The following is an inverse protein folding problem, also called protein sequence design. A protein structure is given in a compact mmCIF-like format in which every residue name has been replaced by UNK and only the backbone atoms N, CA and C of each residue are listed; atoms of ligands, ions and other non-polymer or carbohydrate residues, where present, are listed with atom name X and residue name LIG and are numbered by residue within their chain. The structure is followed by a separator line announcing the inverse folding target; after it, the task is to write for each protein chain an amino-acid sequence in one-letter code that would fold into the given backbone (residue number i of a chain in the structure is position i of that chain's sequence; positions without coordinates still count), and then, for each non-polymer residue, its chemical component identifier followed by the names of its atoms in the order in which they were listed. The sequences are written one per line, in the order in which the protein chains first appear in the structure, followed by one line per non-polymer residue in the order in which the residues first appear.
data_IF_447652243544
#
_entry.id   IF_447652243544
#
_cell.length_a   1.000
_cell.length_b   1.000
_cell.length_c   1.000
_cell.angle_alpha   90.00
_cell.angle_beta   90.00
_cell.angle_gamma   90.00
#
_symmetry.space_group_name_H-M   'P 1'
#
loop_
_entity.id
_entity.type
_entity.pdbx_description
1 polymer ?
#
# COMPACT_ATOMS: atom_id res chain seq x y z
N UNK A 1 14.42 6.00 -16.01
CA UNK A 1 14.99 7.41 -15.69
C UNK A 1 14.04 7.93 -14.73
N UNK A 2 13.67 9.08 -15.63
CA UNK A 2 12.67 9.88 -15.55
C UNK A 2 11.56 9.72 -14.57
N UNK A 3 11.08 8.46 -14.90
CA UNK A 3 10.04 8.45 -13.59
C UNK A 3 10.48 8.36 -12.24
N UNK A 4 11.80 7.68 -12.04
CA UNK A 4 12.38 7.69 -10.37
C UNK A 4 12.51 9.69 -10.01
N UNK A 5 13.23 9.97 -11.37
CA UNK A 5 13.97 11.70 -10.91
C UNK A 5 13.25 11.93 -10.90
N UNK A 6 11.17 12.02 -11.20
CA UNK A 6 10.16 13.20 -11.10
C UNK A 6 10.00 13.51 -9.58
N UNK A 7 10.06 11.74 -9.17
CA UNK A 7 9.08 11.59 -8.18
C UNK A 7 10.19 11.28 -6.38
N UNK A 8 11.63 11.62 -6.92
CA UNK A 8 12.67 11.87 -6.19
C UNK A 8 14.02 12.46 -5.83
N UNK A 9 14.74 12.72 -5.47
CA UNK A 9 15.61 13.74 -5.51
C UNK A 9 16.87 13.07 -5.97
N UNK A 10 17.11 11.56 -6.18
CA UNK A 10 17.79 10.54 -6.79
C UNK A 10 17.96 11.47 -8.70
N UNK A 11 19.26 11.43 -8.97
CA UNK A 11 19.26 11.93 -10.87
C UNK A 11 20.31 11.16 -10.92
N UNK A 12 19.99 10.73 -12.71
CA UNK A 12 20.74 9.64 -13.25
C UNK A 12 21.36 10.84 -14.20
N UNK A 13 22.56 9.91 -14.59
CA UNK A 13 23.80 11.38 -15.22
C UNK A 13 24.92 10.19 -16.22
N UNK A 14 25.16 10.45 -17.53
CA UNK A 14 25.62 9.69 -18.04
C UNK A 14 27.39 9.71 -17.29
N UNK A 15 28.04 8.20 -17.29
CA UNK A 15 29.15 8.36 -16.76
C UNK A 15 30.41 8.94 -17.98
N UNK A 16 31.13 9.36 -16.92
CA UNK A 16 32.29 9.98 -17.50
C UNK A 16 33.40 10.34 -16.71
N UNK A 17 34.70 9.77 -17.27
CA UNK A 17 36.23 9.97 -16.14
C UNK A 17 36.13 11.24 -15.80
N UNK A 18 35.98 12.07 -16.04
CA UNK A 18 35.44 13.62 -15.50
C UNK A 18 34.86 13.87 -14.12
N UNK A 19 33.34 13.14 -13.94
CA UNK A 19 32.39 12.84 -13.28
C UNK A 19 32.79 12.57 -12.22
N UNK A 20 33.28 11.13 -12.29
CA UNK A 20 33.99 10.07 -11.56
C UNK A 20 34.84 10.61 -10.82
N UNK A 21 35.53 11.35 -11.35
CA UNK A 21 36.98 12.44 -10.45
C UNK A 21 36.73 13.14 -9.80
N UNK A 22 35.46 13.81 -10.10
CA UNK A 22 34.85 15.01 -9.49
C UNK A 22 33.66 14.05 -8.02
N UNK A 23 33.22 12.63 -8.66
CA UNK A 23 32.21 12.41 -7.14
C UNK A 23 33.47 11.36 -6.08
N UNK A 24 34.47 11.25 -6.69
CA UNK A 24 35.58 10.34 -5.93
C UNK A 24 35.39 9.23 -5.58
N UNK A 25 34.81 8.10 -7.11
CA UNK A 25 34.64 6.84 -7.66
C UNK A 25 33.92 6.89 -9.18
N UNK A 26 34.33 5.60 -9.33
CA UNK A 26 34.49 5.21 -10.84
C UNK A 26 33.33 4.09 -10.76
N UNK A 27 32.34 3.91 -9.39
CA UNK A 27 31.02 3.25 -9.64
C UNK A 27 30.05 3.86 -11.11
N UNK A 28 29.41 2.81 -11.33
CA UNK A 28 28.18 2.67 -12.66
C UNK A 28 27.67 1.84 -12.91
N UNK A 29 26.40 2.38 -13.36
CA UNK A 29 25.20 1.16 -13.71
C UNK A 29 25.57 1.01 -15.22
N UNK A 30 25.46 -0.19 -15.71
CA UNK A 30 25.75 -0.42 -16.99
C UNK A 30 24.49 -1.03 -17.72
N UNK A 31 23.74 -0.62 -18.54
CA UNK A 31 22.50 -1.47 -19.16
C UNK A 31 23.32 -2.40 -20.50
N UNK A 32 22.74 -3.64 -20.04
CA UNK A 32 23.30 -4.76 -21.56
C UNK A 32 22.45 -5.16 -21.85
N UNK A 33 22.20 -6.10 -22.57
CA UNK A 33 21.15 -6.91 -23.30
C UNK A 33 21.68 -8.46 -22.93
N UNK A 34 20.76 -9.15 -21.99
CA UNK A 34 21.29 -10.17 -21.17
C UNK A 34 20.01 -10.97 -21.23
N UNK A 35 19.89 -12.43 -20.67
CA UNK A 35 19.04 -13.18 -20.46
C UNK A 35 18.31 -13.20 -19.34
N UNK A 36 16.74 -12.16 -19.74
CA UNK A 36 16.23 -12.05 -18.57
C UNK A 36 16.28 -10.65 -17.94
N UNK A 37 15.37 -9.95 -17.05
CA UNK A 37 15.59 -8.77 -16.24
C UNK A 37 16.25 -9.23 -14.85
N UNK A 38 17.28 -8.45 -14.44
CA UNK A 38 17.57 -8.63 -13.32
C UNK A 38 18.76 -7.71 -13.05
N UNK A 39 19.09 -7.07 -11.53
CA UNK A 39 19.96 -5.90 -11.31
C UNK A 39 20.65 -6.75 -9.92
N UNK A 40 21.67 -6.01 -10.02
CA UNK A 40 22.23 -6.13 -8.25
C UNK A 40 21.62 -5.11 -7.29
N UNK A 41 21.05 -5.37 -5.95
CA UNK A 41 20.43 -4.50 -5.02
C UNK A 41 21.43 -3.51 -4.37
N UNK A 42 21.52 -2.28 -4.45
CA UNK A 42 22.33 -1.20 -3.91
C UNK A 42 23.54 -1.24 -4.60
N UNK A 43 24.76 -0.52 -4.40
CA UNK A 43 25.61 0.11 -5.03
C UNK A 43 26.65 -1.00 -4.70
N UNK A 44 27.59 -2.04 -5.45
CA UNK A 44 28.57 -3.08 -5.47
C UNK A 44 29.52 -2.60 -5.15
N UNK A 45 29.88 -1.40 -5.37
CA UNK A 45 31.28 -0.52 -5.37
C UNK A 45 32.74 -1.60 -5.91
N UNK A 46 32.34 -1.61 -6.76
CA UNK A 46 33.37 -2.60 -7.62
C UNK A 46 33.74 -1.87 -9.84
N UNK A 47 33.21 -0.76 -9.36
CA UNK A 47 32.92 0.08 -11.28
C UNK A 47 31.44 -0.53 -11.26
N UNK A 48 32.05 -1.01 -12.78
CA UNK A 48 30.98 -1.57 -13.22
C UNK A 48 29.54 -2.16 -12.78
N UNK A 49 28.61 -1.84 -12.58
CA UNK A 49 27.32 -2.48 -12.03
C UNK A 49 26.53 -3.09 -13.44
N UNK A 50 26.25 -4.44 -13.62
CA UNK A 50 25.52 -4.23 -14.98
C UNK A 50 23.36 -4.63 -14.18
N UNK A 51 22.94 -4.09 -15.14
CA UNK A 51 21.55 -4.31 -15.35
C UNK A 51 20.87 -5.02 -16.27
N UNK A 52 20.84 -6.39 -16.40
CA UNK A 52 20.19 -6.90 -17.40
C UNK A 52 18.55 -6.50 -17.95
N UNK A 53 18.84 -6.09 -19.42
CA UNK A 53 17.62 -5.91 -20.61
C UNK A 53 17.75 -7.00 -21.20
N UNK A 54 16.95 -8.62 -20.49
CA UNK A 54 16.59 -9.23 -21.74
C UNK A 54 15.19 -9.06 -22.97
N UNK A 55 14.75 -9.97 -23.64
CA UNK A 55 13.56 -9.41 -24.13
C UNK A 55 11.98 -8.91 -23.99
N UNK A 56 11.68 -8.06 -23.56
CA UNK A 56 10.14 -7.79 -23.06
C UNK A 56 10.59 -7.46 -22.45
N UNK A 57 11.88 -6.96 -21.26
CA UNK A 57 11.93 -6.10 -20.02
C UNK A 57 11.96 -4.87 -20.36
N UNK A 58 12.23 -4.17 -21.76
CA UNK A 58 12.33 -2.77 -21.90
C UNK A 58 11.03 -1.72 -21.95
N UNK A 59 9.84 -2.11 -21.15
CA UNK A 59 8.87 -1.67 -20.56
C UNK A 59 9.42 -0.64 -19.27
N UNK A 60 8.40 0.30 -19.00
CA UNK A 60 8.51 1.83 -18.02
C UNK A 60 8.81 1.08 -17.10
N UNK A 61 8.02 -0.14 -16.60
CA UNK A 61 7.48 -0.84 -15.24
C UNK A 61 8.52 -1.81 -15.06
N UNK A 62 8.74 -2.29 -15.76
CA UNK A 62 9.71 -3.37 -15.30
C UNK A 62 11.20 -2.69 -15.44
N UNK A 63 11.61 -1.17 -16.27
CA UNK A 63 12.75 -0.62 -16.35
C UNK A 63 12.80 -0.15 -14.72
N UNK A 64 11.78 0.14 -14.46
CA UNK A 64 12.09 1.03 -13.00
C UNK A 64 11.64 0.32 -12.03
N UNK A 65 11.32 -1.31 -11.93
CA UNK A 65 11.68 -2.43 -10.91
C UNK A 65 13.31 -2.56 -11.10
N UNK A 66 13.83 -2.75 -12.34
CA UNK A 66 15.17 -3.19 -11.55
C UNK A 66 16.37 -1.82 -11.73
N UNK A 67 15.70 -0.69 -11.86
CA UNK A 67 16.59 0.50 -11.46
C UNK A 67 15.97 0.64 -9.79
N UNK A 68 14.91 -0.03 -9.28
CA UNK A 68 15.03 0.00 -7.66
C UNK A 68 15.55 -1.05 -6.84
N UNK A 69 15.84 -2.24 -7.77
CA UNK A 69 16.88 -2.95 -7.10
C UNK A 69 18.46 -2.40 -7.35
N UNK A 70 18.85 -1.67 -8.19
CA UNK A 70 20.15 -0.70 -8.48
C UNK A 70 20.17 0.36 -7.17
N UNK A 71 19.42 1.01 -7.17
CA UNK A 71 18.79 2.15 -5.83
C UNK A 71 18.62 1.38 -4.67
N UNK A 72 18.89 0.17 -3.81
CA UNK A 72 18.80 -0.32 -2.94
C UNK A 72 17.53 -1.16 -2.36
N UNK A 73 16.08 -1.36 -3.17
CA UNK A 73 15.33 -2.11 -2.68
C UNK A 73 15.07 -3.50 -3.25
N UNK A 74 14.76 -3.70 -1.88
CA UNK A 74 14.69 -5.83 -2.43
C UNK A 74 12.87 -5.83 -2.83
N UNK A 75 12.41 -7.08 -2.79
CA UNK A 75 11.43 -7.44 -3.44
C UNK A 75 10.52 -7.42 -2.02
N UNK A 76 8.90 -7.00 -2.22
CA UNK A 76 8.23 -6.63 -0.90
C UNK A 76 7.96 -7.93 -0.21
N UNK A 77 7.65 -8.66 -0.75
CA UNK A 77 7.49 -9.87 -0.52
C UNK A 77 8.47 -10.64 0.02
N UNK A 78 9.98 -10.09 0.26
CA UNK A 78 10.88 -10.15 1.08
C UNK A 78 11.31 -9.66 2.66
N UNK A 79 9.41 -8.80 2.66
CA UNK A 79 9.93 -7.94 3.71
C UNK A 79 9.95 -9.18 5.43
N UNK A 80 10.49 -8.65 6.17
CA UNK A 80 10.92 -9.90 7.83
C UNK A 80 9.13 -9.82 8.94
N UNK A 81 7.99 -8.79 7.75
CA UNK A 81 6.61 -9.08 7.72
C UNK A 81 6.28 -9.34 7.34
N UNK A 82 5.72 -10.24 6.01
CA UNK A 82 4.96 -10.36 4.72
C UNK A 82 3.96 -11.40 5.16
N UNK A 83 4.11 -11.74 6.18
CA UNK A 83 3.46 -12.98 6.25
C UNK A 83 2.22 -12.78 6.81
N UNK A 84 1.88 -11.28 7.30
CA UNK A 84 0.75 -10.76 7.60
C UNK A 84 -0.45 -10.12 6.60
N UNK A 85 -0.05 -10.33 5.49
CA UNK A 85 -0.34 -9.50 4.48
C UNK A 85 -0.54 -10.50 2.90
N UNK A 86 0.58 -11.59 2.95
CA UNK A 86 0.43 -12.90 1.91
C UNK A 86 0.94 -13.81 2.39
N UNK A 87 0.31 -14.78 1.32
CA UNK A 87 1.31 -16.87 2.20
C UNK A 87 1.70 -17.26 0.91
N UNK A 88 3.15 -17.39 0.98
CA UNK A 88 3.57 -18.18 0.00
C UNK A 88 2.94 -19.60 0.13
N UNK A 89 2.90 -20.26 -1.51
CA UNK A 89 2.32 -21.14 -1.71
C UNK A 89 3.30 -22.43 -1.92
N UNK A 90 4.30 -22.98 -0.83
CA UNK A 90 5.53 -23.50 -1.41
C UNK A 90 5.55 -24.60 -2.34
N UNK A 91 4.21 -25.34 -2.01
CA UNK A 91 3.49 -26.27 -3.13
C UNK A 91 3.79 -26.20 -4.83
N UNK A 92 3.50 -24.95 -4.86
CA UNK A 92 3.54 -24.83 -6.37
C UNK A 92 4.24 -23.82 -6.69
N UNK A 93 5.38 -23.37 -6.11
CA UNK A 93 6.97 -23.16 -6.50
C UNK A 93 7.66 -24.40 -7.25
N UNK A 94 8.27 -23.58 -8.48
CA UNK A 94 9.45 -24.41 -8.67
C UNK A 94 10.18 -24.90 -8.06
N UNK A 95 10.80 -26.69 -8.16
CA UNK A 95 11.74 -27.12 -7.15
C UNK A 95 13.16 -26.35 -7.81
N UNK A 96 13.92 -25.54 -6.45
CA UNK A 96 15.16 -25.06 -6.80
C UNK A 96 14.77 -23.22 -6.84
N UNK A 97 13.39 -22.73 -6.82
CA UNK A 97 12.98 -21.67 -6.96
C UNK A 97 12.69 -20.97 -5.51
N UNK A 98 12.40 -21.98 -4.56
CA UNK A 98 12.00 -21.56 -2.85
C UNK A 98 12.95 -20.22 -2.28
N UNK A 99 13.95 -20.22 -2.66
CA UNK A 99 15.03 -18.48 -2.57
C UNK A 99 14.27 -17.63 -2.88
N UNK A 100 13.76 -17.72 -3.90
CA UNK A 100 12.92 -16.48 -3.81
C UNK A 100 12.17 -15.95 -3.58
N UNK A 101 11.73 -16.74 -2.54
CA UNK A 101 10.63 -16.07 -1.70
C UNK A 101 10.87 -16.69 0.01
N UNK A 102 12.35 -16.26 0.03
CA UNK A 102 12.83 -15.70 1.81
C UNK A 102 12.57 -14.66 1.78
N UNK A 103 12.56 -14.65 3.30
CA UNK A 103 12.50 -13.34 3.73
C UNK A 103 13.68 -12.88 4.62
N UNK A 104 13.88 -11.70 4.29
CA UNK A 104 15.50 -10.91 4.92
C UNK A 104 15.13 -10.97 6.41
N UNK A 105 16.17 -10.74 7.24
CA UNK A 105 16.02 -10.23 8.63
C UNK A 105 16.24 -8.71 8.92
N UNK A 106 15.56 -8.06 10.22
CA UNK A 106 15.21 -6.58 10.36
C UNK A 106 16.90 -6.26 10.40
N UNK A 107 17.77 -6.99 10.60
CA UNK A 107 19.75 -6.79 10.48
C UNK A 107 19.40 -6.00 8.85
N UNK A 108 19.17 -6.63 8.15
CA UNK A 108 19.55 -6.48 6.35
C UNK A 108 18.55 -5.43 5.75
N UNK A 109 17.62 -6.17 6.38
CA UNK A 109 16.32 -4.51 5.83
C UNK A 109 15.61 -3.82 6.50
N UNK A 110 15.29 -1.99 6.02
CA UNK A 110 14.50 -1.55 6.86
C UNK A 110 13.71 -1.33 6.35
N UNK A 111 11.82 -1.37 7.27
CA UNK A 111 11.35 -0.83 6.44
C UNK A 111 10.51 0.60 6.54
N UNK A 112 11.55 1.23 7.03
CA UNK A 112 11.37 3.21 6.91
C UNK A 112 10.04 3.52 7.92
N UNK A 113 9.36 2.46 8.61
CA UNK A 113 8.59 2.41 8.92
C UNK A 113 7.10 3.00 8.33
N UNK A 114 6.98 2.37 7.36
CA UNK A 114 6.25 2.32 6.26
C UNK A 114 5.49 1.09 6.21
N UNK A 115 4.26 1.15 5.94
CA UNK A 115 3.36 0.02 5.94
C UNK A 115 3.45 -1.07 4.57
N UNK A 116 3.81 -2.27 4.80
CA UNK A 116 3.67 -3.17 3.68
C UNK A 116 2.77 -2.84 2.17
N UNK A 117 3.68 -2.78 1.15
CA UNK A 117 2.81 -2.08 0.27
C UNK A 117 2.32 -3.26 -1.08
N UNK A 118 1.39 -3.60 -1.10
CA UNK A 118 0.97 -4.91 -1.53
C UNK A 118 0.85 -4.65 -3.38
N UNK A 119 0.78 -2.75 -3.74
CA UNK A 119 0.97 -2.30 -5.19
C UNK A 119 2.55 -1.70 -5.29
N UNK A 120 3.53 -2.33 -4.62
CA UNK A 120 4.73 -1.87 -5.43
C UNK A 120 5.62 -3.07 -5.90
N UNK A 121 5.99 -1.85 -7.01
CA UNK A 121 6.60 -2.09 -8.39
C UNK A 121 7.35 -2.92 -7.88
N UNK A 122 8.19 -3.60 -6.80
CA UNK A 122 8.86 -4.43 -5.96
C UNK A 122 8.10 -5.87 -5.89
N UNK A 123 7.06 -5.47 -5.47
CA UNK A 123 6.32 -6.45 -5.38
C UNK A 123 6.14 -7.57 -6.60
N UNK A 124 6.07 -9.33 -6.07
CA UNK A 124 6.20 -10.14 -7.49
C UNK A 124 4.77 -10.15 -7.46
N UNK A 125 4.45 -11.11 -8.70
CA UNK A 125 3.11 -11.17 -9.23
C UNK A 125 2.71 -12.88 -8.26
N UNK A 126 1.52 -13.02 -8.46
CA UNK A 126 0.96 -13.98 -7.63
C UNK A 126 1.04 -15.60 -8.44
N UNK A 127 1.28 -15.22 -9.71
CA UNK A 127 2.36 -17.02 -10.59
C UNK A 127 3.85 -16.58 -10.88
N UNK A 128 4.49 -16.16 -9.99
CA UNK A 128 6.10 -15.79 -10.35
C UNK A 128 6.51 -17.36 -9.76
N UNK A 129 7.33 -17.42 -10.98
CA UNK A 129 8.47 -19.19 -10.49
C UNK A 129 7.29 -20.56 -10.44
N UNK A 130 5.95 -20.29 -10.18
CA UNK A 130 5.13 -21.36 -10.71
C UNK A 130 5.28 -22.25 -11.41
N UNK A 131 5.02 -23.58 -10.80
CA UNK A 131 5.20 -24.74 -11.60
C UNK A 131 4.84 -25.20 -13.04
N UNK A 132 3.56 -24.65 -12.72
CA UNK A 132 2.87 -24.18 -14.35
C UNK A 132 1.97 -22.43 -13.91
N UNK A 133 2.23 -21.71 -15.27
CA UNK A 133 1.54 -20.66 -15.70
C UNK A 133 0.12 -20.65 -15.85
N UNK A 134 -0.53 -21.74 -16.37
CA UNK A 134 -2.09 -21.42 -16.30
C UNK A 134 -2.48 -21.36 -14.59
N UNK A 135 -3.23 -19.87 -15.43
CA UNK A 135 -3.98 -19.07 -14.57
C UNK A 135 -5.40 -19.90 -13.57
N UNK A 136 -5.29 -20.93 -13.66
CA UNK A 136 -6.58 -21.66 -13.61
C UNK A 136 -6.40 -23.08 -12.97
N UNK A 137 -6.96 -22.59 -11.36
CA UNK A 137 -6.70 -23.86 -10.30
C UNK A 137 -5.82 -23.81 -9.36
N UNK A 138 -6.09 -22.56 -8.56
CA UNK A 138 -4.96 -22.95 -7.14
C UNK A 138 -3.49 -22.50 -6.89
N UNK A 139 -2.81 -22.32 -8.38
CA UNK A 139 -1.58 -22.51 -8.98
C UNK A 139 -0.74 -21.62 -8.23
N UNK A 140 -1.42 -20.56 -7.74
CA UNK A 140 -0.41 -19.15 -7.24
C UNK A 140 0.85 -19.51 -6.28
N UNK A 141 1.70 -18.61 -6.46
CA UNK A 141 2.56 -18.96 -5.56
C UNK A 141 2.60 -18.05 -4.24
N UNK A 142 2.06 -17.26 -4.41
CA UNK A 142 1.58 -15.97 -3.51
C UNK A 142 0.15 -15.55 -3.51
N UNK A 143 -0.33 -15.65 -2.46
CA UNK A 143 -1.69 -15.57 -2.14
C UNK A 143 -1.61 -14.19 -1.44
N UNK A 144 -2.64 -13.13 -1.66
CA UNK A 144 -3.05 -12.00 -0.64
C UNK A 144 -4.10 -12.95 0.46
N UNK A 145 -3.75 -12.54 2.06
CA UNK A 145 -4.80 -12.60 2.78
C UNK A 145 -6.02 -12.23 2.93
N UNK A 146 -5.88 -10.99 2.55
CA UNK A 146 -7.19 -10.08 1.28
C UNK A 146 -7.37 -10.36 0.21
N UNK A 147 -8.27 -11.27 0.08
CA UNK A 147 -9.07 -11.92 -1.17
C UNK A 147 -8.92 -10.66 -2.42
N UNK A 148 -9.61 -9.90 -2.22
CA UNK A 148 -9.47 -8.56 -3.00
C UNK A 148 -8.45 -8.15 -3.96
N UNK A 149 -7.32 -7.72 -3.04
CA UNK A 149 -6.18 -7.47 -3.00
C UNK A 149 -5.40 -8.15 -4.18
N UNK A 150 -5.65 -9.47 -4.43
CA UNK A 150 -5.14 -10.78 -5.27
C UNK A 150 -5.01 -9.85 -6.46
N UNK A 151 -5.34 -8.99 -6.92
CA UNK A 151 -4.89 -8.62 -8.29
C UNK A 151 -4.26 -7.53 -8.61
N UNK A 152 -4.11 -6.43 -7.18
CA UNK A 152 -3.53 -5.66 -6.77
C UNK A 152 -1.63 -5.79 -6.59
N UNK A 153 -1.20 -7.08 -6.68
CA UNK A 153 0.52 -7.27 -6.36
C UNK A 153 0.94 -7.76 -7.86
N UNK A 154 1.99 -7.44 -8.01
CA UNK A 154 2.99 -8.00 -9.30
C UNK A 154 2.50 -6.67 -10.54
N UNK A 155 2.07 -5.59 -10.07
CA UNK A 155 1.77 -4.38 -10.82
C UNK A 155 3.49 -4.22 -11.50
N UNK A 156 3.11 -3.98 -13.36
CA UNK A 156 4.33 -3.14 -13.79
C UNK A 156 3.62 -1.82 -14.45
N UNK A 157 2.69 -1.30 -13.48
CA UNK A 157 2.75 0.47 -13.99
C UNK A 157 3.44 1.66 -14.46
N UNK A 158 4.08 1.27 -12.59
CA UNK A 158 4.98 2.72 -11.98
C UNK A 158 5.44 2.35 -11.02
N UNK A 159 5.80 3.11 -10.67
CA UNK A 159 5.95 3.59 -8.99
C UNK A 159 4.72 3.87 -8.16
N UNK A 160 4.35 3.06 -7.18
CA UNK A 160 3.21 2.99 -6.29
C UNK A 160 3.46 4.17 -5.10
N UNK A 161 2.84 4.89 -4.40
CA UNK A 161 3.21 6.23 -3.68
C UNK A 161 4.22 5.67 -2.76
N UNK A 162 4.07 4.34 -1.84
CA UNK A 162 4.83 3.64 -1.06
C UNK A 162 5.87 3.43 -1.58
N UNK A 163 6.61 3.16 -2.55
CA UNK A 163 7.94 2.99 -3.37
C UNK A 163 8.83 4.23 -3.54
N UNK A 164 8.01 5.55 -3.81
CA UNK A 164 8.36 6.50 -3.99
C UNK A 164 8.71 7.09 -2.50
N UNK A 165 7.73 6.86 -1.54
CA UNK A 165 7.69 7.46 0.48
C UNK A 165 9.21 7.00 0.57
N UNK A 166 9.43 5.83 0.24
CA UNK A 166 10.52 4.52 0.90
C UNK A 166 11.89 5.18 -0.06
N UNK A 167 12.27 5.67 -1.13
CA UNK A 167 12.84 5.70 -1.71
C UNK A 167 13.41 7.16 -1.14
N UNK A 168 12.14 8.27 -0.63
CA UNK A 168 12.37 9.74 -0.42
C UNK A 168 13.66 9.21 0.77
N UNK A 169 12.52 8.70 1.86
CA UNK A 169 13.24 8.76 3.23
C UNK A 169 14.52 8.19 3.18
N UNK A 170 14.96 7.05 2.60
CA UNK A 170 16.44 5.95 2.30
C UNK A 170 17.46 7.00 1.98
N UNK A 171 17.24 8.22 0.45
CA UNK A 171 17.78 9.08 -0.09
C UNK A 171 17.80 10.38 0.68
N UNK A 172 17.01 10.30 1.84
CA UNK A 172 16.95 11.71 3.13
C UNK A 172 17.16 12.85 1.94
N UNK A 173 15.89 12.76 1.29
CA UNK A 173 15.29 13.52 0.15
C UNK A 173 15.04 14.77 1.10
N UNK A 174 14.57 14.70 1.72
CA UNK A 174 14.35 16.33 2.53
C UNK A 174 14.65 17.12 3.14
N UNK A 175 16.38 16.07 3.90
CA UNK A 175 16.55 16.59 4.47
C UNK A 175 16.98 18.42 5.30
N UNK A 176 17.16 18.80 3.30
CA UNK A 176 17.23 20.12 3.47
C UNK A 176 15.95 21.02 3.63
N UNK A 177 15.35 20.61 3.87
CA UNK A 177 13.71 21.49 4.15
C UNK A 177 13.91 21.56 5.82
N UNK A 178 13.21 22.95 5.79
CA UNK A 178 12.84 23.96 6.96
C UNK A 178 11.87 23.03 7.49
N UNK A 179 11.26 21.88 8.19
CA UNK A 179 10.23 21.21 8.62
C UNK A 179 8.75 21.83 9.34
N UNK A 180 8.33 22.50 8.47
CA UNK A 180 7.37 23.19 9.30
C UNK A 180 5.89 22.85 8.50
N UNK A 181 5.87 22.02 7.45
CA UNK A 181 5.02 21.11 6.81
C UNK A 181 4.46 20.38 7.64
N UNK A 182 3.20 19.92 7.63
CA UNK A 182 2.38 18.67 8.58
C UNK A 182 1.38 18.33 7.05
N UNK A 183 1.62 17.03 6.19
CA UNK A 183 1.14 16.56 5.31
C UNK A 183 -0.08 15.85 5.85
N UNK A 184 -0.80 15.84 5.64
CA UNK A 184 -2.30 14.90 6.01
C UNK A 184 -2.35 13.79 4.83
N UNK A 185 -3.09 12.60 5.51
CA UNK A 185 -3.83 11.70 4.15
C UNK A 185 -3.13 10.92 3.85
N UNK A 186 -1.05 10.66 4.29
CA UNK A 186 -0.71 9.63 3.99
C UNK A 186 0.73 10.86 3.00
N UNK A 187 0.44 11.79 2.89
CA UNK A 187 1.13 12.38 2.32
C UNK A 187 2.50 13.07 3.29
N UNK A 188 3.69 12.90 2.24
CA UNK A 188 5.13 13.09 2.93
C UNK A 188 5.95 14.77 2.49
N UNK A 189 6.98 15.19 2.90
CA UNK A 189 7.74 16.42 2.24
C UNK A 189 8.48 15.88 1.63
N UNK A 190 8.24 16.09 0.05
CA UNK A 190 9.01 15.72 -0.94
C UNK A 190 10.21 16.49 -1.14
N UNK A 191 10.79 16.32 -2.01
CA UNK A 191 12.15 16.74 -2.26
C UNK A 191 12.33 18.38 -2.85
N UNK A 192 11.33 18.54 -3.40
CA UNK A 192 10.77 20.40 -3.63
C UNK A 192 10.17 21.10 -1.95
N UNK A 193 10.53 20.29 -0.89
CA UNK A 193 9.81 20.64 0.20
C UNK A 193 8.40 21.16 0.14
N UNK A 194 7.30 20.52 -0.68
CA UNK A 194 6.23 20.47 -0.35
C UNK A 194 5.60 18.93 -0.03
N UNK A 195 4.32 18.54 0.07
CA UNK A 195 3.66 17.53 0.08
C UNK A 195 3.65 17.01 -1.17
N UNK A 196 4.22 15.81 -1.03
CA UNK A 196 4.04 14.88 -1.85
C UNK A 196 2.72 14.20 -1.50
N UNK A 197 1.65 14.32 -2.38
CA UNK A 197 0.03 13.96 -2.15
C UNK A 197 0.05 12.43 -2.96
N UNK A 198 -0.65 11.54 -2.10
CA UNK A 198 -1.42 9.87 -2.73
C UNK A 198 -2.12 10.53 -4.05
N UNK A 199 -2.12 9.84 -5.14
CA UNK A 199 -2.46 9.51 -6.25
C UNK A 199 -3.98 10.09 -5.82
N UNK A 200 -4.85 11.15 -6.64
CA UNK A 200 -5.80 11.52 -6.57
C UNK A 200 -6.04 12.80 -5.22
N UNK A 201 -5.18 13.02 -4.77
CA UNK A 201 -5.02 13.92 -3.26
C UNK A 201 -4.22 14.99 -4.27
N UNK A 202 -4.26 16.68 -3.34
CA UNK A 202 -3.68 17.29 -3.73
C UNK A 202 -4.04 18.69 -2.51
N UNK A 203 -3.41 19.65 -3.14
CA UNK A 203 -3.29 20.92 -2.33
C UNK A 203 -1.89 20.77 -1.54
N UNK A 204 -1.75 21.78 -0.71
CA UNK A 204 -0.10 22.26 0.03
C UNK A 204 -0.37 20.92 1.30
N UNK A 205 -1.31 20.41 1.42
CA UNK A 205 -1.43 19.56 2.71
C UNK A 205 -2.19 18.19 2.54
N UNK A 206 -2.21 18.10 1.08
CA UNK A 206 -2.85 16.64 0.43
C UNK A 206 -4.25 16.64 0.85
N UNK A 207 -4.82 17.80 1.40
CA UNK A 207 -6.48 17.84 1.82
C UNK A 207 -7.87 17.62 0.80
N UNK A 208 -7.18 18.34 -0.19
CA UNK A 208 -8.03 18.51 -1.74
C UNK A 208 -7.64 17.22 -2.97
N UNK A 209 -9.05 16.95 -3.47
CA UNK A 209 -8.96 16.00 -4.15
C UNK A 209 -8.25 16.64 -5.49
N UNK A 210 -6.86 16.10 -6.22
CA UNK A 210 -6.19 16.58 -7.17
C UNK A 210 -6.98 17.11 -8.41
N UNK A 211 -6.60 18.41 -8.61
CA UNK A 211 -7.46 19.30 -9.78
C UNK A 211 -8.12 18.20 -10.89
N UNK A 212 -9.51 18.04 -10.48
CA UNK A 212 -10.11 16.79 -11.60
C UNK A 212 -10.13 17.87 -12.65
N UNK A 213 -9.88 17.01 -13.88
CA UNK A 213 -10.05 17.81 -15.41
C UNK A 213 -11.50 18.37 -15.77
N UNK A 214 -12.27 17.54 -14.87
CA UNK A 214 -14.00 18.48 -14.70
C UNK A 214 -15.11 17.23 -14.51
N UNK A 215 -16.30 17.61 -14.56
CA UNK A 215 -17.49 17.06 -14.35
C UNK A 215 -17.04 15.89 -12.99
N UNK A 216 -16.26 15.16 -12.45
CA UNK A 216 -16.94 14.43 -11.11
C UNK A 216 -16.23 14.64 -10.54
N UNK A 217 -16.10 13.92 -9.18
CA UNK A 217 -15.49 13.72 -7.76
C UNK A 217 -15.38 15.02 -6.93
N UNK A 218 -14.58 15.33 -5.91
CA UNK A 218 -14.72 16.24 -5.48
C UNK A 218 -14.29 15.73 -3.77
N UNK A 219 -14.48 16.91 -2.58
CA UNK A 219 -14.13 16.59 -0.78
C UNK A 219 -15.50 16.53 -0.63
N UNK A 220 -15.92 15.36 -0.14
CA UNK A 220 -17.04 15.25 1.01
C UNK A 220 -16.64 15.09 2.27
N UNK A 221 -17.48 15.92 2.92
CA UNK A 221 -17.56 16.00 4.39
C UNK A 221 -18.98 15.77 5.17
N UNK A 222 -19.97 15.43 4.31
CA UNK A 222 -21.18 15.35 4.65
C UNK A 222 -21.08 14.15 5.59
N UNK A 223 -22.41 13.52 6.41
CA UNK A 223 -22.74 12.65 6.98
C UNK A 223 -22.90 11.51 6.01
N UNK A 224 -23.69 11.54 5.40
CA UNK A 224 -24.41 10.82 3.83
C UNK A 224 -24.17 11.43 2.31
N UNK A 225 -24.06 10.81 1.41
CA UNK A 225 -24.13 11.36 0.25
C UNK A 225 -24.11 10.58 -1.50
N UNK A 226 -24.67 10.86 -2.18
CA UNK A 226 -24.39 9.78 -3.16
C UNK A 226 -22.78 10.41 -4.30
N UNK A 227 -22.59 9.04 -4.70
CA UNK A 227 -21.19 9.10 -5.95
C UNK A 227 -21.80 8.58 -6.98
N UNK A 228 -21.62 8.83 -7.97
CA UNK A 228 -21.55 8.23 -9.22
C UNK A 228 -20.99 8.88 -10.54
N UNK A 229 -21.14 7.94 -11.96
CA UNK A 229 -20.38 8.05 -12.85
C UNK A 229 -20.49 9.54 -13.71
N UNK A 230 -19.49 10.24 -14.56
CA UNK A 230 -20.20 11.38 -14.90
C UNK A 230 -21.08 11.09 -16.20
N UNK A 231 -22.31 11.84 -16.77
CA UNK A 231 -22.97 11.50 -16.93
C UNK A 231 -24.33 10.43 -16.89
N UNK A 232 -24.08 10.49 -15.66
CA UNK A 232 -25.14 9.17 -15.16
C UNK A 232 -26.64 10.03 -15.26
N UNK A 233 -27.76 9.29 -15.82
CA UNK A 233 -27.84 7.99 -15.98
C UNK A 233 -28.01 7.71 -16.77
N UNK A 234 -26.62 8.09 -18.08
CA UNK A 234 -26.94 8.31 -19.48
C UNK A 234 -25.08 6.95 -19.18
N UNK A 235 -24.64 7.02 -20.30
CA UNK A 235 -23.49 6.44 -20.09
C UNK A 235 -21.80 7.39 -20.29
N UNK A 236 -20.92 6.47 -18.95
CA UNK A 236 -19.95 7.32 -18.81
C UNK A 236 -19.03 7.29 -19.88
N UNK A 237 -18.09 8.47 -20.00
CA UNK A 237 -17.49 9.03 -20.85
C UNK A 237 -16.15 8.23 -20.60
N UNK A 238 -15.34 7.97 -22.05
CA UNK A 238 -13.75 7.77 -22.09
C UNK A 238 -12.90 8.67 -21.34
N UNK A 239 -11.52 7.77 -21.38
CA UNK A 239 -10.71 8.78 -21.12
C UNK A 239 -10.95 9.67 -19.84
N UNK A 240 -11.87 8.97 -18.62
CA UNK A 240 -12.30 9.68 -17.58
C UNK A 240 -11.67 9.44 -16.33
N UNK A 241 -11.02 9.75 -15.55
CA UNK A 241 -10.63 10.41 -14.45
C UNK A 241 -11.48 10.77 -13.06
N UNK A 242 -11.81 10.06 -12.26
CA UNK A 242 -12.92 10.35 -10.81
C UNK A 242 -12.49 10.61 -9.92
N UNK A 243 -12.38 11.20 -9.00
CA UNK A 243 -11.48 11.13 -7.08
C UNK A 243 -12.75 11.23 -6.30
N UNK A 244 -13.26 10.48 -5.72
CA UNK A 244 -14.36 10.92 -4.45
C UNK A 244 -13.41 10.84 -3.42
N UNK A 245 -13.05 11.84 -2.63
CA UNK A 245 -12.32 12.22 -1.38
C UNK A 245 -13.87 12.02 0.12
N UNK A 246 -14.36 10.95 0.55
CA UNK A 246 -14.74 11.11 1.56
C UNK A 246 -14.02 11.15 3.02
N UNK A 247 -14.67 12.20 3.83
CA UNK A 247 -14.05 12.44 5.15
C UNK A 247 -15.11 12.07 6.16
N UNK A 248 -14.41 11.56 7.18
CA UNK A 248 -15.29 11.17 8.22
C UNK A 248 -14.48 11.95 9.70
N UNK A 249 -14.89 12.37 10.69
CA UNK A 249 -14.33 11.78 12.17
C UNK A 249 -13.43 10.93 12.67
N UNK A 250 -12.18 11.18 13.13
CA UNK A 250 -11.47 9.75 13.44
C UNK A 250 -12.43 9.02 14.89
N UNK A 251 -12.20 7.81 14.20
CA UNK A 251 -12.81 7.08 14.84
C UNK A 251 -14.06 6.54 14.28
N UNK A 252 -14.58 6.73 13.32
CA UNK A 252 -16.01 6.32 12.51
C UNK A 252 -14.98 5.35 11.55
N UNK A 253 -16.27 4.77 10.61
CA UNK A 253 -16.29 3.93 9.70
C UNK A 253 -17.35 4.67 8.80
N UNK A 254 -16.98 4.01 7.66
CA UNK A 254 -17.22 4.29 6.29
C UNK A 254 -18.43 3.61 5.85
N UNK A 255 -19.17 3.26 5.16
CA UNK A 255 -20.13 2.26 4.82
C UNK A 255 -20.49 2.78 3.58
N UNK A 256 -20.13 1.81 2.62
CA UNK A 256 -20.67 2.33 0.75
C UNK A 256 -21.59 0.89 0.26
N UNK A 257 -22.36 1.78 -0.52
CA UNK A 257 -23.55 0.87 -1.26
C UNK A 257 -23.72 1.17 -2.45
N UNK A 258 -23.33 0.51 -3.57
CA UNK A 258 -23.83 0.71 -4.66
C UNK A 258 -25.13 -0.07 -5.30
N UNK A 259 -25.82 1.29 -5.72
CA UNK A 259 -27.07 0.63 -6.01
C UNK A 259 -27.40 0.36 -8.05
N UNK A 260 -26.10 0.71 -8.30
CA UNK A 260 -25.74 0.18 -9.92
C UNK A 260 -24.46 0.13 -9.86
N UNK A 261 -24.33 -0.79 -10.99
CA UNK A 261 -22.65 -1.05 -11.07
C UNK A 261 -22.85 -1.59 -12.82
N UNK A 262 -22.46 -1.27 -13.66
CA UNK A 262 -22.04 -1.40 -14.86
C UNK A 262 -20.60 -0.78 -15.68
N UNK A 263 -19.29 -1.58 -16.03
CA UNK A 263 -18.35 -1.07 -16.27
C UNK A 263 -18.09 -1.94 -17.28
N UNK A 264 -17.04 -1.61 -18.51
CA UNK A 264 -16.54 -2.84 -18.91
C UNK A 264 -15.60 -3.91 -18.39
N UNK A 265 -15.81 -4.81 -18.65
CA UNK A 265 -14.71 -5.95 -17.74
C UNK A 265 -14.02 -6.36 -19.04
N UNK A 266 -12.59 -6.99 -17.84
CA UNK A 266 -11.55 -7.79 -18.87
C UNK A 266 -11.38 -8.59 -18.21
N UNK A 267 -11.85 -9.92 -18.46
CA UNK A 267 -11.93 -11.13 -18.20
C UNK A 267 -10.84 -12.13 -19.00
N UNK A 268 -9.88 -12.22 -18.85
CA UNK A 268 -8.89 -13.11 -18.96
C UNK A 268 -8.29 -14.01 -18.42
N UNK A 269 -8.33 -15.54 -18.73
CA UNK A 269 -8.30 -16.57 -18.48
C UNK A 269 -9.33 -16.76 -16.96
N UNK A 270 -10.64 -17.12 -16.93
CA UNK A 270 -11.50 -16.27 -15.90
C UNK A 270 -11.12 -15.99 -14.92
N UNK A 271 -10.19 -14.82 -14.97
CA UNK A 271 -10.09 -13.87 -14.16
C UNK A 271 -10.78 -12.44 -14.55
N UNK A 272 -10.97 -12.09 -13.76
CA UNK A 272 -11.42 -10.31 -13.96
C UNK A 272 -10.45 -9.19 -13.32
N UNK A 273 -9.17 -9.05 -14.31
CA UNK A 273 -8.59 -8.04 -13.87
C UNK A 273 -8.71 -6.49 -14.00
N UNK A 274 -9.43 -6.59 -14.77
CA UNK A 274 -10.46 -4.71 -14.77
C UNK A 274 -8.98 -3.72 -15.47
N UNK A 275 -8.50 -4.40 -16.27
CA UNK A 275 -7.31 -3.67 -17.38
C UNK A 275 -8.10 -2.46 -17.96
N UNK A 276 -9.41 -2.70 -18.44
CA UNK A 276 -9.99 -1.36 -19.28
C UNK A 276 -11.24 -0.47 -18.36
N UNK A 277 -11.96 -0.40 -17.80
CA UNK A 277 -12.94 0.68 -17.40
C UNK A 277 -12.90 -0.04 -16.04
N UNK A 278 -12.84 0.60 -14.76
CA UNK A 278 -13.00 0.44 -13.33
C UNK A 278 -12.85 1.15 -12.08
N UNK A 279 -13.40 0.98 -11.54
CA UNK A 279 -13.45 1.70 -9.65
C UNK A 279 -12.72 0.86 -9.02
N UNK A 280 -11.67 1.62 -8.06
CA UNK A 280 -10.87 1.53 -7.03
C UNK A 280 -11.31 2.37 -5.94
N UNK A 281 -11.23 1.33 -4.56
CA UNK A 281 -11.85 1.54 -3.54
C UNK A 281 -10.46 1.22 -2.63
N UNK A 282 -10.37 2.36 -2.00
CA UNK A 282 -8.56 2.51 -1.05
C UNK A 282 -9.16 2.06 -0.10
N UNK A 283 -9.45 1.05 0.74
CA UNK A 283 -10.15 0.74 1.86
C UNK A 283 -8.72 0.70 3.07
N UNK A 284 -7.96 0.95 2.91
CA UNK A 284 -7.18 1.08 4.10
C UNK A 284 -6.61 2.63 3.88
N UNK A 285 -7.21 3.77 3.52
CA UNK A 285 -6.74 5.14 3.83
C UNK A 285 -6.14 5.56 2.16
N UNK A 286 -6.19 6.50 2.06
CA UNK A 286 -6.15 7.32 0.65
C UNK A 286 -4.30 6.61 -0.34
N UNK A 287 -4.10 6.58 0.76
CA UNK A 287 -2.38 6.48 0.64
C UNK A 287 -2.27 5.24 -0.30
N UNK A 288 -2.71 4.12 0.17
CA UNK A 288 -2.91 2.52 -0.58
C UNK A 288 -3.51 2.13 -1.74
N UNK A 289 -2.99 1.53 -2.66
CA UNK A 289 -3.91 0.96 -3.61
C UNK A 289 -4.92 0.04 -2.96
N UNK A 290 -6.05 0.35 -3.82
CA UNK A 290 -7.03 -0.95 -3.41
C UNK A 290 -7.70 -1.48 -4.30
N UNK A 291 -8.34 -2.77 -4.05
CA UNK A 291 -8.96 -3.48 -5.29
C UNK A 291 -9.71 -2.58 -6.30
N UNK A 292 -9.42 -3.13 -7.26
CA UNK A 292 -10.52 -2.59 -8.65
C UNK A 292 -11.70 -3.69 -8.82
N UNK A 293 -12.61 -2.91 -8.80
CA UNK A 293 -13.97 -3.27 -9.43
C UNK A 293 -14.55 -2.80 -10.57
N UNK A 294 -15.11 -4.15 -12.19
CA UNK A 294 -15.47 -4.09 -13.20
C UNK A 294 -16.56 -4.63 -13.50
N UNK A 295 -16.62 -4.55 -15.09
CA UNK A 295 -18.04 -6.02 -15.03
C UNK A 295 -19.45 -5.47 -14.92
N UNK A 296 -20.65 -6.00 -14.99
CA UNK A 296 -21.90 -5.65 -13.94
C UNK A 296 -22.61 -6.35 -13.10
N UNK A 297 -21.75 -7.25 -12.10
CA UNK A 297 -21.77 -7.67 -10.88
C UNK A 297 -20.66 -7.45 -9.72
N UNK A 298 -20.84 -6.65 -8.70
CA UNK A 298 -20.05 -6.55 -7.50
C UNK A 298 -20.52 -7.81 -6.52
N UNK A 299 -18.97 -8.76 -6.01
CA UNK A 299 -19.42 -9.45 -4.90
C UNK A 299 -20.10 -9.33 -3.78
N UNK A 300 -19.81 -7.98 -3.12
CA UNK A 300 -20.86 -6.82 -1.85
C UNK A 300 -20.91 -5.76 -2.51
N UNK A 301 -22.63 -5.52 -2.63
CA UNK A 301 -22.91 -4.64 -2.89
C UNK A 301 -22.89 -3.38 -1.76
N UNK A 302 -22.97 -3.69 -0.03
CA UNK A 302 -22.50 -2.76 0.46
C UNK A 302 -21.44 -3.34 0.98
N UNK A 303 -20.49 -2.57 1.71
CA UNK A 303 -19.14 -2.49 2.32
C UNK A 303 -18.73 -1.68 3.66
N UNK A 304 -18.51 -1.74 4.65
CA UNK A 304 -18.23 -1.21 5.55
C UNK A 304 -16.93 -0.94 5.72
N UNK A 305 -15.84 0.35 5.87
CA UNK A 305 -14.52 0.24 5.94
C UNK A 305 -14.59 1.09 6.97
N UNK A 306 -13.41 0.85 8.08
CA UNK A 306 -12.64 1.14 9.08
C UNK A 306 -11.54 2.44 9.14
N UNK A 307 -12.11 3.62 8.50
CA UNK A 307 -11.08 4.40 8.01
C UNK A 307 -11.53 5.29 8.44
N UNK A 308 -11.27 6.60 8.22
CA UNK A 308 -11.39 8.03 8.53
C UNK A 308 -11.82 8.61 7.60
N UNK A 309 -10.87 8.41 6.66
CA UNK A 309 -10.77 8.77 5.42
C UNK A 309 -10.72 7.76 4.09
N UNK A 310 -11.80 7.95 3.05
CA UNK A 310 -11.84 6.50 1.95
C UNK A 310 -11.97 7.87 0.87
N UNK A 311 -10.87 7.19 -0.49
CA UNK A 311 -10.57 7.58 -1.61
C UNK A 311 -11.27 6.60 -2.72
N UNK A 312 -11.90 6.68 -3.38
CA UNK A 312 -12.69 6.22 -4.81
C UNK A 312 -12.28 6.45 -5.97
N UNK A 313 -11.86 5.77 -7.14
CA UNK A 313 -11.42 6.48 -8.17
C UNK A 313 -11.84 5.56 -9.33
N UNK A 314 -12.35 6.22 -9.72
CA UNK A 314 -12.90 5.82 -11.47
C UNK A 314 -11.91 6.45 -12.10
N UNK A 315 -11.90 4.88 -13.18
CA UNK A 315 -11.01 5.42 -14.49
C UNK A 315 -11.56 4.58 -15.60
N UNK A 316 -11.50 5.40 -16.81
CA UNK A 316 -12.16 4.60 -17.95
C UNK A 316 -11.08 4.41 -18.91
N UNK A 317 -10.99 4.06 -19.93
CA UNK A 317 -9.70 3.77 -21.35
C UNK A 317 -10.67 4.60 -22.19
N UNK A 318 -10.03 4.53 -23.58
CA UNK A 318 -10.33 4.91 -24.89
C UNK A 318 -11.61 4.65 -25.51
N UNK A 319 -12.15 3.44 -24.73
CA UNK A 319 -13.32 2.60 -25.50
C UNK A 319 -14.11 1.93 -24.45
N UNK A 320 -15.04 1.34 -25.00
CA UNK A 320 -16.49 1.15 -24.70
C UNK A 320 -16.81 1.26 -23.51
N UNK A 321 -18.19 2.18 -23.92
CA UNK A 321 -18.63 2.72 -22.58
C UNK A 321 -20.23 1.80 -21.96
N UNK A 322 -20.71 1.72 -20.49
CA UNK A 322 -21.75 1.43 -20.11
C UNK A 322 -22.55 2.42 -19.00
N UNK A 323 -23.39 2.02 -17.95
CA UNK A 323 -24.00 2.75 -17.50
C UNK A 323 -23.47 3.57 -16.35
N UNK A 324 -22.11 2.78 -15.87
CA UNK A 324 -21.65 3.02 -14.77
C UNK A 324 -21.74 2.61 -13.63
N UNK A 325 -21.64 3.36 -12.45
CA UNK A 325 -22.22 3.15 -11.21
C UNK A 325 -23.11 4.65 -10.24
N UNK A 326 -23.99 4.27 -9.48
CA UNK A 326 -24.41 4.91 -8.50
C UNK A 326 -24.22 4.03 -7.34
N UNK A 327 -23.76 4.91 -6.24
CA UNK A 327 -22.95 4.61 -5.01
C UNK A 327 -23.86 5.74 -3.80
N UNK A 328 -24.29 5.26 -3.01
CA UNK A 328 -24.36 6.22 -1.40
C UNK A 328 -22.82 5.66 -0.37
N UNK A 329 -22.98 6.83 0.24
CA UNK A 329 -22.03 6.26 1.34
C UNK A 329 -22.58 6.55 2.83
N UNK A 330 -22.01 6.15 3.84
CA UNK A 330 -22.40 6.71 5.20
C UNK A 330 -21.63 6.80 5.92
N UNK A 331 -21.62 8.07 7.07
CA UNK A 331 -20.50 7.66 7.83
C UNK A 331 -21.28 7.22 8.99
N UNK A 332 -20.65 5.49 9.45
CA UNK A 332 -20.76 5.40 10.79
C UNK A 332 -19.81 6.07 12.02
N UNK A 333 -20.55 7.13 12.64
CA UNK A 333 -20.15 7.08 13.68
C UNK A 333 -19.78 6.02 14.89
N UNK A 334 -18.66 6.10 15.60
CA UNK A 334 -18.45 4.76 16.54
C UNK A 334 -19.00 5.95 17.88
N UNK A 335 -19.76 5.32 18.67
CA UNK A 335 -21.06 6.38 19.59
C UNK A 335 -19.67 6.09 20.87
N UNK A 336 -19.43 6.91 21.08
CA UNK A 336 -18.23 7.63 22.36
C UNK A 336 -18.80 6.92 23.97
N UNK A 337 -17.94 6.11 24.45
CA UNK A 337 -18.28 5.83 25.73
C UNK A 337 -17.94 6.34 27.02
N UNK A 338 -18.08 5.82 28.24
CA UNK A 338 -17.47 5.95 29.25
C UNK A 338 -16.65 4.96 30.05
N UNK A 339 -15.61 4.84 30.46
CA UNK A 339 -15.03 3.29 30.99
C UNK A 339 -16.20 3.39 32.12
N UNK A 340 -16.21 1.93 32.33
CA UNK A 340 -16.79 1.53 33.64
C UNK A 340 -15.75 1.43 34.58
N UNK A 341 -16.13 1.08 36.08
CA UNK A 341 -15.20 1.12 36.74
C UNK A 341 -14.56 -0.10 36.52
N UNK A 342 -13.12 -0.29 36.71
CA UNK A 342 -11.99 -1.24 37.06
C UNK A 342 -12.60 -2.27 38.16
N UNK A 343 -12.55 -3.37 37.57
CA UNK A 343 -12.51 -5.06 38.63
C UNK A 343 -11.73 -4.68 39.58
N UNK A 344 -12.06 -5.50 40.93
CA UNK A 344 -10.86 -5.64 41.68
C UNK A 344 -9.54 -6.29 41.22
N UNK A 345 -7.97 -6.32 41.62
CA UNK A 345 -7.55 -6.62 41.06
C UNK A 345 -7.06 -8.26 40.95
N UNK A 346 -6.53 -9.09 40.27
CA UNK A 346 -6.44 -10.30 40.21
C UNK A 346 -5.77 -10.26 41.22
N UNK A 347 -5.85 -11.76 41.90
CA UNK A 347 -4.62 -12.75 42.61
C UNK A 347 -3.46 -12.52 42.32
N UNK A 348 -2.10 -12.37 42.79
CA UNK A 348 -0.77 -12.37 43.04
C UNK A 348 -0.53 -13.81 42.28
N UNK A 349 0.53 -13.62 40.53
CA UNK A 349 0.33 -15.23 40.03
C UNK A 349 1.67 -16.51 41.25
N UNK A 350 2.39 -15.53 41.90
CA UNK A 350 3.90 -15.84 42.32
C UNK A 350 3.50 -15.49 43.99
N UNK A 351 3.74 -16.50 44.77
CA UNK A 351 4.06 -15.89 46.59
C UNK A 351 5.36 -15.11 46.83
N UNK A 352 6.01 -15.01 45.86
CA UNK A 352 7.46 -14.29 45.78
C UNK A 352 8.23 -13.96 44.86
N UNK A 353 9.09 -13.67 45.07
CA UNK A 353 9.99 -13.41 43.23
C UNK A 353 9.30 -11.86 42.43
N UNK A 354 8.30 -11.61 43.15
CA UNK A 354 7.55 -10.15 41.79
C UNK A 354 6.96 -10.96 40.73
N UNK A 355 5.12 -10.75 41.20
CA UNK A 355 4.42 -11.41 39.87
C UNK A 355 3.72 -9.78 39.52
N UNK A 356 2.55 -9.71 38.97
CA UNK A 356 1.79 -8.87 38.27
C UNK A 356 0.56 -9.06 38.34
N UNK A 357 -0.22 -8.41 39.26
CA UNK A 357 -1.57 -8.67 38.97
C UNK A 357 -1.80 -7.51 38.65
N UNK A 358 -3.15 -7.58 37.40
CA UNK A 358 -4.63 -7.18 36.40
C UNK A 358 -5.54 -7.22 36.76
N UNK A 359 -5.96 -5.97 36.30
CA UNK A 359 -7.67 -5.66 36.45
C UNK A 359 -7.76 -4.94 35.33
N UNK A 360 -9.30 -5.08 35.17
CA UNK A 360 -9.90 -4.65 33.73
C UNK A 360 -11.43 -3.90 33.95
N UNK A 361 -11.64 -3.01 33.03
CA UNK A 361 -12.56 -2.37 32.67
C UNK A 361 -13.53 -2.57 31.50
N UNK A 362 -14.64 -2.55 31.65
CA UNK A 362 -15.46 -2.27 30.46
C UNK A 362 -15.60 -1.06 29.54
N UNK A 363 -15.89 -0.67 28.56
CA UNK A 363 -16.48 0.79 27.91
C UNK A 363 -18.09 0.76 27.87
N UNK A 364 -18.63 1.87 28.21
CA UNK A 364 -20.29 1.65 28.64
C UNK A 364 -20.37 3.13 27.50
N UNK A 365 -22.00 2.43 27.40
CA UNK A 365 -22.80 1.62 26.75
C UNK A 365 -21.85 0.51 26.30
N UNK A 366 -22.22 -0.66 26.46
CA UNK A 366 -21.73 -2.24 25.36
C UNK A 366 -21.43 -1.72 23.87
N UNK A 367 -20.24 -1.72 23.30
CA UNK A 367 -20.83 -1.52 21.92
C UNK A 367 -20.14 0.03 21.30
N UNK A 368 -19.49 1.01 22.55
CA UNK A 368 -19.20 2.43 22.17
C UNK A 368 -17.66 2.00 22.49
N UNK A 369 -17.01 3.26 22.14
CA UNK A 369 -15.43 3.30 22.04
C UNK A 369 -15.22 4.42 23.59
N UNK A 370 -13.85 4.10 23.97
CA UNK A 370 -13.55 4.73 25.30
C UNK A 370 -12.17 5.10 25.12
N UNK A 371 -11.40 6.12 25.57
CA UNK A 371 -10.54 6.37 25.52
C UNK A 371 -9.50 6.06 26.31
N UNK A 372 -8.12 5.47 26.27
CA UNK A 372 -7.18 5.00 27.41
C UNK A 372 -7.60 3.34 27.56
N UNK A 373 -6.69 3.02 28.63
CA UNK A 373 -6.28 1.59 29.01
C UNK A 373 -7.59 0.71 29.20
N UNK A 374 -8.20 -0.28 28.61
CA UNK A 374 -8.63 -1.19 29.55
C UNK A 374 -8.29 -1.93 30.25
N UNK A 375 -7.12 -2.10 30.43
CA UNK A 375 -6.41 -2.94 31.59
C UNK A 375 -5.47 -2.31 32.51
N UNK A 376 -5.40 -2.31 33.33
CA UNK A 376 -3.87 -2.00 34.73
C UNK A 376 -3.16 -2.50 35.12
N UNK A 377 -2.19 -2.71 35.45
CA UNK A 377 -1.01 -3.67 36.08
C UNK A 377 -0.46 -3.31 36.96
N UNK A 378 0.33 -3.93 38.27
CA UNK A 378 0.66 -3.46 39.33
C UNK A 378 1.53 -4.62 39.36
N UNK A 379 2.48 -4.30 40.28
CA UNK A 379 3.62 -5.45 41.15
C UNK A 379 2.75 -6.04 42.33
N UNK A 380 3.01 -7.00 42.65
CA UNK A 380 2.67 -7.73 44.06
C UNK A 380 3.40 -8.31 43.95
N UNK A 381 4.17 -9.34 45.50
CA UNK A 381 4.92 -10.41 45.94
C UNK A 381 6.21 -9.88 45.69
N UNK A 382 6.75 -8.56 45.56
CA UNK A 382 8.01 -8.35 45.59
C UNK A 382 9.38 -8.53 46.65
N UNK A 383 8.99 -9.59 47.28
CA UNK A 383 9.97 -9.95 48.47
C UNK A 383 10.85 -11.38 47.90
N UNK A 384 11.63 -11.63 48.10
CA UNK A 384 12.59 -12.33 47.18
C UNK A 384 12.43 -14.20 47.64
N UNK A 385 12.30 -15.14 47.15
CA UNK A 385 12.24 -16.33 47.28
C UNK A 385 13.26 -17.07 48.26
N UNK A 386 12.69 -17.46 49.20
CA UNK A 386 13.45 -18.33 50.70
C UNK A 386 14.28 -19.35 49.41
N UNK A 387 15.76 -19.22 49.43
CA UNK A 387 16.19 -20.12 48.60
C UNK A 387 16.02 -21.52 49.93
N UNK A 388 15.55 -22.81 49.34
CA UNK A 388 15.23 -24.18 50.50
C UNK A 388 16.97 -24.83 50.53
N UNK A 389 17.21 -24.79 51.66
CA UNK A 389 18.60 -25.20 52.02
C UNK A 389 18.97 -26.76 51.57
#
# INVERSE_FOLDING_TARGET
MEHWEKHTCVRFSPYSEKLAGVLGHDDFIDFFKGNGCYSFVGRVRNGKQEISVGTYCDDLGTMAHELGHALGFYHEQSRPDRDFYVEVKAENIKPGKEGNFEMYSRSKVSDENIPYDLGSIMHYGDTEFATNKSIIEGKATLVTKDKEMQNVIGQRLGLSFYDIKTANELYKCNEHCESHIQCENGGFIGPDCNCKCPEGLGGPYCTDVAKPSGMCGGVYETCQGTIQTPNWPDNYLNETTCYWFIKAPRGSSIEVTFSHFNLEDDILHGRQKCGYDWVEIRKFGPEKVGPRYCGNQLHETTATYNVSSLLIKFSSDDSYTYKGFQATYRVIQKRTGSWGPYSAWSQCPVSCGGGIQVRMRSCLPSGTICSGKDLDFRKCNEHPCHEEI
#
